data_IF_378041195491
#
_entry.id   IF_378041195491
#
_cell.length_a   1.000
_cell.length_b   1.000
_cell.length_c   1.000
_cell.angle_alpha   90.00
_cell.angle_beta   90.00
_cell.angle_gamma   90.00
#
_symmetry.space_group_name_H-M   'P 1'
#
loop_
_entity.id
_entity.type
_entity.pdbx_description
1 polymer ?
#
# COMPACT_ATOMS: atom_id res chain seq x y z
N UNK A 1 16.96 10.05 -60.84
CA UNK A 1 16.80 7.98 -60.23
C UNK A 1 18.23 7.52 -59.19
N UNK A 2 18.07 7.00 -58.12
CA UNK A 2 16.90 6.85 -57.23
C UNK A 2 17.86 6.74 -55.89
N UNK A 3 17.52 7.55 -54.87
CA UNK A 3 18.43 7.18 -53.41
C UNK A 3 17.44 5.76 -52.77
N UNK A 4 18.35 4.72 -53.13
CA UNK A 4 17.49 3.49 -52.08
C UNK A 4 17.77 4.42 -50.49
N UNK A 5 17.08 4.33 -49.95
CA UNK A 5 16.85 4.24 -48.33
C UNK A 5 16.01 2.99 -47.95
N UNK A 6 16.26 2.09 -47.29
CA UNK A 6 16.04 0.94 -46.74
C UNK A 6 16.17 0.86 -45.92
N UNK A 7 15.33 0.39 -44.23
CA UNK A 7 14.80 0.63 -43.66
C UNK A 7 15.41 -0.41 -42.97
N UNK A 8 15.71 -0.18 -41.66
CA UNK A 8 16.16 -0.88 -40.22
C UNK A 8 14.81 -1.49 -39.97
N UNK A 9 14.64 -2.62 -39.77
CA UNK A 9 13.57 -3.49 -39.29
C UNK A 9 13.57 -3.15 -37.72
N UNK A 10 12.40 -2.66 -37.09
CA UNK A 10 12.18 -2.36 -35.51
C UNK A 10 12.25 -4.17 -34.58
N UNK A 11 13.03 -4.49 -34.10
CA UNK A 11 12.59 -5.48 -33.02
C UNK A 11 11.96 -5.29 -32.43
N UNK A 12 11.30 -5.78 -32.27
CA UNK A 12 9.59 -5.75 -31.38
C UNK A 12 10.57 -6.82 -30.00
N UNK A 13 10.76 -5.86 -29.02
CA UNK A 13 10.90 -6.44 -28.17
C UNK A 13 9.82 -6.32 -27.49
N UNK A 14 9.14 -8.27 -27.60
CA UNK A 14 7.96 -8.33 -26.12
C UNK A 14 8.46 -8.71 -25.16
N UNK A 15 8.65 -7.56 -23.96
CA UNK A 15 8.50 -8.07 -22.59
C UNK A 15 7.54 -9.66 -21.87
N UNK A 16 8.71 -10.05 -21.46
CA UNK A 16 7.49 -11.13 -20.66
C UNK A 16 7.06 -10.71 -19.64
N UNK A 17 5.35 -9.90 -19.48
CA UNK A 17 4.56 -10.09 -18.49
C UNK A 17 4.90 -11.56 -17.32
N UNK A 18 5.42 -11.84 -16.77
CA UNK A 18 5.84 -12.26 -15.55
C UNK A 18 4.73 -12.41 -15.04
N UNK A 19 3.71 -13.13 -15.01
CA UNK A 19 2.94 -13.23 -14.01
C UNK A 19 2.84 -13.61 -12.42
N UNK A 20 2.74 -13.36 -11.84
CA UNK A 20 3.70 -14.04 -10.58
C UNK A 20 2.32 -14.29 -10.17
N UNK A 21 2.44 -15.91 -10.39
CA UNK A 21 0.86 -16.47 -9.53
C UNK A 21 1.13 -16.30 -8.37
N UNK A 22 0.56 -15.67 -7.55
CA UNK A 22 0.10 -15.45 -5.81
C UNK A 22 -0.10 -16.58 -5.14
N UNK A 23 -0.08 -16.92 -4.12
CA UNK A 23 -0.85 -17.99 -3.59
C UNK A 23 -2.01 -17.43 -3.22
N UNK A 24 -3.05 -18.11 -3.59
CA UNK A 24 -4.33 -17.74 -2.82
C UNK A 24 -4.05 -16.76 -1.24
N UNK A 25 -4.57 -15.73 -0.90
CA UNK A 25 -4.23 -15.11 -0.38
C UNK A 25 -5.59 -15.18 0.46
N UNK A 26 -5.24 -15.62 2.02
CA UNK A 26 -6.03 -15.89 2.99
C UNK A 26 -7.82 -14.81 3.07
N UNK A 27 -8.32 -15.43 2.28
CA UNK A 27 -9.64 -14.36 2.63
C UNK A 27 -10.96 -14.49 4.15
N UNK A 28 -11.21 -13.55 4.76
CA UNK A 28 -12.07 -13.38 5.46
C UNK A 28 -13.41 -13.46 5.99
N UNK A 29 -14.14 -13.75 6.53
CA UNK A 29 -15.92 -13.55 6.83
C UNK A 29 -15.70 -12.32 7.51
N UNK A 30 -14.44 -12.00 8.52
CA UNK A 30 -15.02 -11.25 9.61
C UNK A 30 -13.18 -11.16 9.66
N UNK A 31 -12.78 -10.10 11.25
CA UNK A 31 -11.60 -9.50 11.70
C UNK A 31 -11.18 -11.10 12.07
N UNK A 32 -10.13 -11.65 12.29
CA UNK A 32 -9.75 -13.00 12.49
C UNK A 32 -9.41 -12.81 14.13
N UNK A 33 -9.46 -13.63 14.77
CA UNK A 33 -8.87 -13.62 16.22
C UNK A 33 -7.96 -13.17 16.85
N UNK A 34 -7.90 -12.06 17.58
CA UNK A 34 -6.32 -11.37 17.63
C UNK A 34 -6.26 -11.65 19.25
N UNK A 35 -4.75 -11.31 19.43
CA UNK A 35 -4.35 -11.18 21.03
C UNK A 35 -4.42 -9.29 20.98
N UNK A 36 -4.45 -8.66 20.46
CA UNK A 36 -3.88 -7.31 20.55
C UNK A 36 -4.95 -6.57 21.79
N UNK A 37 -3.53 -6.21 22.34
CA UNK A 37 -4.04 -4.70 23.46
C UNK A 37 -3.27 -3.67 23.02
N UNK A 38 -4.51 -2.94 23.23
CA UNK A 38 -4.80 -1.35 22.73
C UNK A 38 -3.80 -0.17 24.18
N UNK A 39 -3.45 -1.12 24.76
CA UNK A 39 -2.25 -0.28 25.93
C UNK A 39 -0.73 -0.43 25.48
N UNK A 40 -0.60 -0.79 24.93
CA UNK A 40 0.59 -1.51 24.39
C UNK A 40 0.99 -0.63 22.86
N UNK A 41 2.80 -0.47 22.45
CA UNK A 41 3.01 0.06 22.13
C UNK A 41 3.28 -0.92 20.70
N UNK A 42 2.96 -0.36 19.27
CA UNK A 42 3.47 -1.21 18.27
C UNK A 42 3.85 -0.50 16.87
N UNK A 43 5.10 -1.38 16.29
CA UNK A 43 5.60 -0.98 15.13
C UNK A 43 5.58 -1.91 14.35
N UNK A 44 5.47 -1.12 13.10
CA UNK A 44 5.68 -2.21 11.90
C UNK A 44 6.51 -2.22 11.02
N UNK A 45 7.51 -3.46 11.21
CA UNK A 45 8.48 -2.95 9.99
C UNK A 45 7.79 -3.46 8.19
N UNK A 46 7.70 -3.14 7.20
CA UNK A 46 7.56 -3.58 5.86
C UNK A 46 8.72 -3.36 5.26
N UNK A 47 9.02 -4.89 5.15
CA UNK A 47 10.15 -5.07 4.28
C UNK A 47 9.80 -5.29 2.72
N UNK A 48 10.74 -4.18 2.33
CA UNK A 48 10.16 -4.47 0.75
C UNK A 48 11.34 -4.75 0.09
N UNK A 49 10.91 -4.63 -1.31
CA UNK A 49 12.29 -4.82 -2.77
C UNK A 49 13.19 -3.91 -2.79
N UNK A 50 12.67 -2.43 -2.10
CA UNK A 50 13.26 -1.21 -2.08
C UNK A 50 13.88 -1.20 -1.26
N UNK A 51 14.00 -1.65 0.08
CA UNK A 51 14.17 -1.37 1.31
C UNK A 51 13.43 -1.43 2.58
N UNK A 52 13.31 -0.99 3.88
CA UNK A 52 12.40 -1.47 4.59
C UNK A 52 11.62 -0.23 4.92
N UNK A 53 10.58 0.14 5.32
CA UNK A 53 9.66 1.07 5.96
C UNK A 53 9.37 0.95 7.38
N UNK A 54 9.95 1.74 8.37
CA UNK A 54 9.38 1.52 9.47
C UNK A 54 8.19 2.05 9.77
N UNK A 55 7.28 1.91 10.82
CA UNK A 55 5.67 2.61 11.12
C UNK A 55 5.49 2.42 12.65
N UNK A 56 5.08 3.90 13.27
CA UNK A 56 4.44 3.52 14.54
C UNK A 56 3.19 3.68 14.09
N UNK A 57 2.40 2.53 15.10
CA UNK A 57 0.99 2.28 14.87
C UNK A 57 0.60 3.50 15.77
N UNK A 58 -0.86 3.90 15.71
CA UNK A 58 -1.67 4.61 16.77
C UNK A 58 -2.67 3.69 17.65
N UNK A 59 -2.35 2.92 17.81
CA UNK A 59 -3.43 1.57 18.41
C UNK A 59 -4.17 2.71 20.02
N UNK A 60 -3.66 3.89 20.74
CA UNK A 60 -4.84 4.39 21.55
C UNK A 60 -5.56 5.18 20.66
N UNK A 61 -5.55 5.72 20.24
CA UNK A 61 -6.67 6.64 19.14
C UNK A 61 -7.28 6.14 17.94
N UNK A 62 -6.75 4.83 17.13
CA UNK A 62 -7.41 4.42 16.27
C UNK A 62 -7.17 3.25 16.56
N UNK A 63 -7.80 1.98 17.70
CA UNK A 63 -7.46 0.79 18.05
C UNK A 63 -8.01 -0.30 16.78
N UNK A 64 -9.55 -0.09 16.28
CA UNK A 64 -9.79 -1.04 15.62
C UNK A 64 -8.93 -1.06 14.17
N UNK A 65 -8.87 -0.01 13.84
CA UNK A 65 -7.53 0.07 12.73
C UNK A 65 -6.37 -0.42 12.62
N UNK A 66 -5.62 -0.34 13.62
CA UNK A 66 -4.09 -1.13 14.22
C UNK A 66 -4.16 -2.48 14.68
N UNK A 67 -5.25 -2.65 15.06
CA UNK A 67 -6.14 -4.18 15.56
C UNK A 67 -5.82 -5.04 14.20
N UNK A 68 -7.18 -4.68 13.18
CA UNK A 68 -7.12 -5.42 11.82
C UNK A 68 -5.65 -5.24 11.10
N UNK A 69 -4.76 -3.79 11.09
CA UNK A 69 -3.53 -4.06 10.62
C UNK A 69 -2.60 -5.29 11.13
N UNK A 70 -2.35 -5.42 12.40
CA UNK A 70 -1.33 -5.97 13.35
C UNK A 70 -1.97 -7.16 13.21
N UNK A 71 -3.25 -7.52 13.03
CA UNK A 71 -3.80 -9.21 12.58
C UNK A 71 -3.55 -9.74 11.37
N UNK A 72 -3.63 -9.18 10.54
CA UNK A 72 -3.35 -9.15 9.04
C UNK A 72 -2.23 -9.34 8.97
N UNK A 73 -1.21 -8.70 9.20
CA UNK A 73 0.19 -8.63 9.27
C UNK A 73 0.86 -10.31 10.01
N UNK A 74 0.38 -10.32 11.04
CA UNK A 74 0.28 -11.45 11.89
C UNK A 74 0.29 -13.08 11.04
N UNK A 75 -1.39 -12.58 9.96
CA UNK A 75 -1.11 -13.82 9.39
C UNK A 75 -1.09 -13.60 8.26
N UNK A 76 0.47 -12.96 7.90
CA UNK A 76 0.87 -13.04 6.18
C UNK A 76 0.20 -12.35 4.94
N UNK A 77 -0.80 -11.67 5.61
CA UNK A 77 -1.94 -11.34 4.67
C UNK A 77 -1.29 -9.99 3.71
N UNK A 78 0.10 -9.52 4.13
CA UNK A 78 0.38 -8.44 3.55
C UNK A 78 1.33 -8.96 2.55
N UNK A 79 2.29 -10.53 2.65
CA UNK A 79 3.22 -10.77 2.42
C UNK A 79 3.04 -10.92 0.82
N UNK A 80 3.74 -10.34 -0.56
CA UNK A 80 4.08 -10.30 -1.80
C UNK A 80 2.66 -9.55 -2.37
N UNK A 81 2.36 -8.74 -1.33
CA UNK A 81 0.85 -7.85 -1.75
C UNK A 81 2.18 -6.24 -2.59
N UNK A 82 1.40 -5.51 -3.51
CA UNK A 82 2.76 -4.69 -3.52
C UNK A 82 1.95 -3.35 -3.86
N UNK A 83 2.21 -2.20 -3.93
CA UNK A 83 2.24 -0.73 -4.11
C UNK A 83 1.61 -0.62 -5.49
N UNK A 84 0.38 -0.71 -5.59
CA UNK A 84 -0.99 -0.80 -7.22
C UNK A 84 -0.78 0.73 -7.53
N UNK A 85 -0.74 1.28 -6.70
CA UNK A 85 -1.23 3.08 -7.35
C UNK A 85 0.08 3.80 -6.33
N UNK A 86 0.57 4.82 -7.23
CA UNK A 86 1.68 5.39 -6.81
C UNK A 86 1.35 6.83 -7.52
N UNK A 87 1.48 7.74 -6.86
CA UNK A 87 1.52 9.35 -7.53
C UNK A 87 2.35 10.37 -7.04
N UNK A 88 3.07 10.93 -7.73
CA UNK A 88 4.58 11.33 -7.37
C UNK A 88 3.69 12.56 -7.14
N UNK A 89 4.55 13.44 -5.51
CA UNK A 89 3.76 14.40 -4.92
C UNK A 89 2.69 14.53 -4.17
N UNK A 90 2.19 13.16 -4.23
CA UNK A 90 0.96 12.53 -3.16
C UNK A 90 1.26 11.43 -2.21
N UNK A 91 0.71 10.62 -2.90
CA UNK A 91 0.81 9.16 -2.13
C UNK A 91 0.93 7.83 -2.86
N UNK A 92 1.84 6.59 -2.02
CA UNK A 92 2.10 5.10 -2.45
C UNK A 92 0.77 5.03 -1.73
N UNK A 93 -0.34 3.53 -2.88
CA UNK A 93 -1.13 2.95 -1.79
C UNK A 93 -1.10 1.57 -2.65
N UNK A 94 -0.62 0.49 -1.42
CA UNK A 94 -0.55 -1.15 -1.01
C UNK A 94 -2.11 -1.54 -0.28
N UNK A 95 -1.34 -2.87 0.25
CA UNK A 95 -2.11 -3.68 0.85
C UNK A 95 -3.65 -4.25 -0.16
N UNK A 96 -3.49 -4.27 -1.35
CA UNK A 96 -4.32 -5.05 -1.70
C UNK A 96 -3.59 -6.25 -2.15
N UNK A 97 -4.38 -7.51 -1.97
CA UNK A 97 -4.28 -9.12 -2.31
C UNK A 97 -4.22 -9.37 -4.32
N UNK A 98 -5.33 -8.84 -4.46
CA UNK A 98 -5.17 -8.75 -5.60
C UNK A 98 -3.94 -7.73 -6.69
N UNK A 99 -3.63 -6.88 -6.05
CA UNK A 99 -2.77 -6.11 -6.68
C UNK A 99 -3.59 -5.05 -7.73
N UNK A 100 -4.58 -4.96 -8.01
CA UNK A 100 -5.80 -4.37 -8.98
C UNK A 100 -6.35 -2.89 -8.85
N UNK A 101 -6.20 -2.84 -7.39
CA UNK A 101 -7.13 -1.72 -6.41
C UNK A 101 -8.34 -2.82 -6.50
N UNK A 102 -8.67 -3.45 -6.16
CA UNK A 102 -10.14 -4.23 -5.77
C UNK A 102 -10.30 -5.09 -5.21
N UNK A 103 -9.00 -5.29 -4.92
CA UNK A 103 -8.87 -6.75 -3.38
C UNK A 103 -9.10 -5.99 -2.05
N UNK A 104 -9.19 -7.42 -1.05
CA UNK A 104 -9.57 -6.81 0.44
C UNK A 104 -9.38 -8.13 1.01
N UNK A 105 -9.51 -7.67 2.62
CA UNK A 105 -9.57 -9.03 3.36
C UNK A 105 -10.81 -10.21 3.17
N UNK A 106 -11.66 -9.78 2.57
CA UNK A 106 -12.91 -10.04 2.41
C UNK A 106 -13.89 -9.75 3.77
N UNK A 107 -14.01 -8.96 4.63
CA UNK A 107 -14.62 -8.01 5.11
C UNK A 107 -14.23 -6.76 5.05
N UNK A 108 -15.45 -5.49 5.39
CA UNK A 108 -15.39 -4.45 5.80
C UNK A 108 -15.14 -3.64 7.45
N UNK A 109 -14.77 -2.70 7.93
CA UNK A 109 -15.00 -1.93 9.34
C UNK A 109 -15.39 -0.60 9.41
N UNK A 110 -15.92 -0.14 10.26
CA UNK A 110 -16.30 1.38 10.61
C UNK A 110 -15.07 1.93 10.55
N UNK A 111 -15.48 3.52 10.05
CA UNK A 111 -14.40 4.76 10.51
C UNK A 111 -14.18 4.51 11.81
N UNK A 112 -13.20 5.58 12.30
CA UNK A 112 -12.67 5.85 13.96
C UNK A 112 -12.27 6.85 13.37
N UNK A 113 -12.85 7.71 14.83
CA UNK A 113 -12.63 9.52 14.93
C UNK A 113 -11.21 9.78 14.89
N UNK A 114 -10.63 10.03 14.64
CA UNK A 114 -8.98 10.85 14.03
C UNK A 114 -9.34 11.98 13.87
N UNK A 115 -7.85 12.56 14.73
CA UNK A 115 -7.18 14.31 14.87
C UNK A 115 -5.85 13.70 13.91
N UNK A 116 -6.10 14.65 13.18
CA UNK A 116 -4.16 14.81 12.19
C UNK A 116 -4.89 15.70 10.86
N UNK A 117 -3.68 16.05 10.34
CA UNK A 117 -3.55 16.27 8.51
C UNK A 117 -2.39 15.16 8.11
N UNK A 118 -3.05 14.97 6.57
CA UNK A 118 -1.77 14.24 5.95
C UNK A 118 -0.90 15.08 5.63
N UNK A 119 -0.03 14.74 6.11
CA UNK A 119 1.70 15.30 6.30
C UNK A 119 2.34 13.79 6.02
N UNK A 120 3.57 14.15 5.07
CA UNK A 120 4.64 13.46 4.67
C UNK A 120 4.65 12.29 5.61
N UNK A 121 4.55 11.39 5.30
CA UNK A 121 4.92 9.88 5.91
C UNK A 121 3.43 9.24 6.78
N UNK A 122 2.41 10.22 6.79
CA UNK A 122 1.45 9.58 7.50
C UNK A 122 1.03 8.67 6.89
N UNK A 123 0.40 7.67 7.69
CA UNK A 123 -0.14 6.02 7.17
C UNK A 123 -1.69 6.24 7.61
N UNK A 124 -2.60 5.62 6.58
CA UNK A 124 -3.83 5.42 6.47
C UNK A 124 -4.92 4.79 5.95
N UNK A 125 -6.01 4.10 5.97
CA UNK A 125 -6.56 3.33 5.29
C UNK A 125 -7.44 4.20 4.44
N UNK A 126 -7.27 3.40 2.86
CA UNK A 126 -7.92 3.19 1.95
C UNK A 126 -9.31 3.07 2.59
N UNK A 127 -10.70 3.52 1.46
CA UNK A 127 -11.44 3.29 1.62
C UNK A 127 -12.08 3.30 -0.06
N UNK A 128 -13.55 2.85 0.12
CA UNK A 128 -14.33 2.85 -1.05
C UNK A 128 -15.63 4.24 -0.46
N UNK A 129 -15.36 4.81 0.30
CA UNK A 129 -16.57 5.31 1.30
C UNK A 129 -17.18 5.56 2.55
N UNK A 130 -17.51 6.15 3.57
CA UNK A 130 -17.84 5.77 4.60
C UNK A 130 -17.61 4.42 5.13
N UNK A 131 -16.87 4.54 6.24
CA UNK A 131 -16.98 3.35 6.99
C UNK A 131 -17.14 1.43 5.91
N UNK A 132 -15.69 1.48 5.09
CA UNK A 132 -15.54 0.95 4.11
C UNK A 132 -14.46 0.56 4.32
N UNK A 133 -13.22 0.66 5.57
CA UNK A 133 -11.98 -0.08 5.50
C UNK A 133 -11.90 -1.28 5.51
N UNK A 134 -10.98 -1.74 4.68
CA UNK A 134 -10.42 -3.06 4.69
C UNK A 134 -8.80 -3.26 4.90
N UNK A 135 -8.05 -3.47 4.16
CA UNK A 135 -6.85 -4.21 4.03
C UNK A 135 -5.91 -2.93 3.63
N UNK A 136 -6.35 -1.89 2.43
CA UNK A 136 -5.54 -1.63 1.93
C UNK A 136 -4.98 0.02 2.59
N UNK A 137 -3.96 0.48 1.89
CA UNK A 137 -3.60 1.87 3.03
C UNK A 137 -2.56 2.62 2.12
N UNK A 138 -2.65 3.35 2.61
CA UNK A 138 -1.27 4.83 1.73
C UNK A 138 -0.44 5.06 2.40
N UNK A 139 0.37 5.43 2.23
CA UNK A 139 1.68 6.42 2.85
C UNK A 139 1.59 8.29 2.30
N UNK A 140 1.32 8.84 2.93
CA UNK A 140 1.62 9.84 2.19
C UNK A 140 3.33 10.75 1.73
N UNK A 141 3.29 10.69 0.44
CA UNK A 141 4.89 10.74 -0.12
C UNK A 141 4.79 12.74 0.18
N UNK A 142 3.74 13.76 0.43
CA UNK A 142 3.82 14.79 0.56
C UNK A 142 2.89 15.34 1.40
N UNK A 143 2.88 16.68 2.10
CA UNK A 143 1.75 17.22 2.22
C UNK A 143 0.30 17.17 1.93
N UNK A 144 -0.66 17.03 1.94
CA UNK A 144 -1.89 17.02 1.25
C UNK A 144 -2.99 17.53 1.79
N UNK A 145 -4.08 18.73 1.31
CA UNK A 145 -5.34 18.83 2.26
C UNK A 145 -6.30 18.29 1.67
N UNK A 146 -6.04 16.75 1.97
CA UNK A 146 -7.34 15.50 1.86
C UNK A 146 -7.99 15.99 2.86
N UNK A 147 -9.88 15.62 2.49
CA UNK A 147 -10.64 15.34 3.22
C UNK A 147 -10.43 14.46 4.53
N UNK A 148 -10.89 14.64 5.49
CA UNK A 148 -10.96 14.09 6.69
C UNK A 148 -11.75 12.53 6.71
N UNK A 149 -11.62 12.06 5.43
CA UNK A 149 -12.48 10.87 5.53
C UNK A 149 -11.58 9.81 5.66
N UNK A 150 -10.51 9.92 5.76
CA UNK A 150 -9.45 8.41 6.11
C UNK A 150 -8.47 8.26 6.86
N UNK A 151 -9.02 7.09 8.03
CA UNK A 151 -8.39 7.27 9.42
C UNK A 151 -7.04 6.72 9.53
N UNK A 152 -6.34 8.16 10.13
CA UNK A 152 -4.70 7.88 10.17
C UNK A 152 -4.11 7.04 11.27
N UNK A 153 -3.79 5.88 11.14
CA UNK A 153 -3.12 4.80 11.87
C UNK A 153 -1.82 4.59 12.14
N UNK A 154 -1.04 5.85 11.52
CA UNK A 154 0.22 5.46 11.56
C UNK A 154 1.43 6.22 11.45
N UNK A 155 2.17 6.32 11.20
CA UNK A 155 3.29 7.27 11.16
C UNK A 155 4.92 6.60 10.76
N UNK A 156 5.26 6.84 9.22
CA UNK A 156 6.67 6.20 8.84
C UNK A 156 7.61 7.03 10.32
N UNK A 157 8.45 6.40 10.31
CA UNK A 157 9.51 6.94 11.54
C UNK A 157 10.75 6.67 10.68
N UNK A 158 11.19 5.69 10.49
CA UNK A 158 12.24 5.13 9.41
C UNK A 158 11.98 5.09 7.79
N UNK A 159 12.67 4.88 7.02
CA UNK A 159 12.32 4.53 5.59
C UNK A 159 11.92 5.67 4.62
N UNK A 160 11.72 6.55 5.26
CA UNK A 160 10.84 7.78 4.53
C UNK A 160 11.66 7.84 2.55
N UNK A 161 12.67 7.76 2.59
CA UNK A 161 13.60 7.68 1.94
C UNK A 161 12.92 6.60 0.58
N UNK A 162 13.00 5.27 1.46
CA UNK A 162 12.23 4.39 -0.21
C UNK A 162 10.44 4.36 0.29
N UNK A 163 10.41 5.40 0.95
CA UNK A 163 8.63 5.86 0.36
C UNK A 163 8.64 7.18 -0.72
N UNK A 164 10.22 7.75 -1.07
CA UNK A 164 10.17 8.63 -1.99
C UNK A 164 10.58 7.56 -3.11
N UNK A 165 11.05 6.95 -3.36
CA UNK A 165 11.98 5.95 -4.28
C UNK A 165 10.89 4.81 -5.04
N UNK A 166 9.81 4.96 -3.98
CA UNK A 166 8.55 4.13 -4.77
C UNK A 166 7.69 5.14 -5.31
N UNK A 167 7.75 6.41 -4.99
CA UNK A 167 6.75 7.18 -5.44
C UNK A 167 7.24 8.37 -6.41
N UNK A 168 8.67 7.70 -6.94
CA UNK A 168 9.43 8.48 -7.84
C UNK A 168 9.43 7.70 -9.08
N UNK A 169 8.81 6.58 -8.37
CA UNK A 169 9.19 5.51 -9.75
C UNK A 169 8.38 5.86 -11.15
N UNK A 170 8.71 5.21 -12.40
CA UNK A 170 8.08 5.16 -13.45
C UNK A 170 6.62 4.44 -13.43
N UNK A 171 5.51 5.02 -13.70
CA UNK A 171 4.15 4.59 -13.46
C UNK A 171 3.55 4.62 -15.32
N UNK A 172 2.77 4.25 -15.58
CA UNK A 172 2.08 4.18 -16.72
C UNK A 172 0.07 4.39 -16.34
N UNK A 173 -0.62 3.93 -17.20
CA UNK A 173 -2.06 4.85 -16.87
C UNK A 173 -2.45 3.60 -16.34
N UNK A 174 -3.26 3.81 -15.33
CA UNK A 174 -4.30 2.90 -14.83
C UNK A 174 -5.39 2.32 -15.65
N UNK A 175 -6.19 1.59 -15.32
CA UNK A 175 -7.68 1.45 -16.39
C UNK A 175 -9.03 2.62 -16.32
N UNK A 176 -8.63 3.43 -15.88
CA UNK A 176 -9.12 5.15 -15.50
C UNK A 176 -8.47 5.93 -16.22
N UNK A 177 -7.42 5.62 -16.63
CA UNK A 177 -6.82 6.79 -17.45
C UNK A 177 -5.82 7.77 -16.55
N UNK A 178 -5.79 7.67 -14.66
CA UNK A 178 -4.83 8.08 -14.34
C UNK A 178 -3.30 7.88 -14.33
N UNK A 179 -2.26 8.26 -14.43
CA UNK A 179 -0.76 8.30 -14.35
C UNK A 179 -0.36 7.77 -13.08
N UNK A 180 -0.96 6.65 -12.60
CA UNK A 180 -0.55 6.20 -11.38
C UNK A 180 -0.57 4.79 -11.02
N UNK A 181 -0.32 4.22 -11.74
CA UNK A 181 0.38 1.96 -11.93
C UNK A 181 1.63 1.99 -12.40
N UNK A 182 2.85 1.74 -11.26
CA UNK A 182 3.88 1.58 -11.60
C UNK A 182 4.10 0.35 -12.07
N UNK A 183 5.40 0.83 -13.32
CA UNK A 183 5.58 -0.08 -14.13
C UNK A 183 6.64 -1.25 -14.15
N UNK A 184 7.07 -1.24 -12.70
CA UNK A 184 8.00 -1.84 -11.90
C UNK A 184 7.14 -1.83 -10.39
N UNK A 185 6.36 -2.67 -9.81
CA UNK A 185 5.98 -2.17 -8.73
C UNK A 185 6.77 -2.41 -7.29
N UNK A 186 6.41 -2.22 -6.61
CA UNK A 186 7.63 -3.07 -5.41
C UNK A 186 6.38 -3.59 -4.81
N UNK A 187 7.05 -4.89 -4.27
CA UNK A 187 6.42 -5.64 -3.37
C UNK A 187 6.65 -5.42 -1.83
N UNK A 188 5.78 -5.94 -1.09
CA UNK A 188 5.87 -5.80 0.45
C UNK A 188 5.93 -7.41 0.74
N UNK A 189 7.67 -7.80 0.96
CA UNK A 189 7.82 -9.14 1.19
C UNK A 189 7.18 -9.77 2.38
N UNK A 190 7.21 -9.25 3.61
CA UNK A 190 6.50 -8.96 4.61
C UNK A 190 6.80 -8.23 5.41
N UNK A 191 5.80 -8.33 6.59
CA UNK A 191 5.13 -6.96 7.69
C UNK A 191 5.72 -7.96 9.44
N UNK A 192 6.59 -7.27 9.57
CA UNK A 192 7.16 -7.89 10.72
C UNK A 192 6.57 -6.93 12.04
N UNK A 193 5.84 -7.49 13.23
CA UNK A 193 4.85 -6.23 13.98
C UNK A 193 6.58 -7.00 15.44
N UNK A 194 6.38 -5.53 15.86
CA UNK A 194 6.87 -5.44 17.35
C UNK A 194 6.61 -4.46 18.32
N UNK A 195 6.08 -5.30 19.04
CA UNK A 195 4.90 -5.18 20.20
C UNK A 195 6.20 -4.83 21.50
N UNK A 196 5.84 -3.80 22.28
CA UNK A 196 6.37 -3.53 23.70
C UNK A 196 5.11 -3.21 24.94
#
# INVERSE_FOLDING_TARGET
MTKKFETASQKKVTSPTASLAQKPVETFAALPESFFDKSKSYTAVLKTTEGDITIQLNAQETPKTVENFVTLSQKNFYNNTIFHRVIKGFMIQGGDPKGDGTGGPGYRFADEPFEGEYTRGIVAMANAGPNTNGSQFFIMHQDNPLPKNYVIFGKVIEGIEVVDKIAEAPVESSSSGEPSKPINPVTVQSVEIIEK
#
